data_IF_109058007650
#
_entry.id   IF_109058007650
#
_cell.length_a   1.000
_cell.length_b   1.000
_cell.length_c   1.000
_cell.angle_alpha   90.00
_cell.angle_beta   90.00
_cell.angle_gamma   90.00
#
_symmetry.space_group_name_H-M   'P 1'
#
loop_
_entity.id
_entity.type
_entity.pdbx_description
1 polymer ?
#
# COMPACT_ATOMS: atom_id res chain seq x y z
N UNK A 1 4.23 -0.76 19.21
CA UNK A 1 4.34 0.15 18.29
C UNK A 1 4.55 -0.01 16.92
N UNK A 2 3.82 -0.74 15.96
CA UNK A 2 3.94 -1.26 14.87
C UNK A 2 4.94 -0.99 13.82
N UNK A 3 5.91 -0.90 13.32
CA UNK A 3 6.86 0.06 12.17
C UNK A 3 5.76 0.14 11.35
N UNK A 4 6.03 1.57 10.55
CA UNK A 4 4.92 1.75 8.92
C UNK A 4 6.33 1.86 8.10
N UNK A 5 6.50 0.26 8.10
CA UNK A 5 7.47 0.07 6.71
C UNK A 5 6.62 0.51 5.21
N UNK A 6 5.30 0.21 5.12
CA UNK A 6 5.32 1.49 3.53
C UNK A 6 4.56 2.11 3.77
N UNK A 7 4.27 3.35 2.70
CA UNK A 7 3.50 4.49 2.80
C UNK A 7 2.18 4.58 1.93
N UNK A 8 1.83 3.31 1.62
CA UNK A 8 0.69 3.11 0.81
C UNK A 8 -0.50 4.29 1.16
N UNK A 9 -1.10 4.43 2.68
CA UNK A 9 -1.86 5.20 3.17
C UNK A 9 -1.35 6.76 2.61
N UNK A 10 0.06 6.89 2.54
CA UNK A 10 0.01 8.51 2.26
C UNK A 10 0.16 8.69 0.59
N UNK A 11 0.63 7.67 0.01
CA UNK A 11 0.04 7.57 -1.75
C UNK A 11 -1.55 7.47 -1.81
N UNK A 12 -2.02 6.85 -1.46
CA UNK A 12 -3.29 7.07 -1.55
C UNK A 12 -4.29 8.34 -1.32
N UNK A 13 -3.74 8.89 -0.07
CA UNK A 13 -3.57 10.06 0.41
C UNK A 13 -3.73 11.56 -0.48
N UNK A 14 -2.64 11.57 -1.00
CA UNK A 14 -2.38 12.52 -1.67
C UNK A 14 -3.12 12.11 -3.34
N UNK A 15 -3.02 10.57 -3.61
CA UNK A 15 -3.93 10.84 -5.04
C UNK A 15 -5.73 10.75 -5.05
N UNK A 16 -6.14 10.74 -3.49
CA UNK A 16 -7.42 11.05 -3.34
C UNK A 16 -7.93 9.55 -3.60
N UNK A 17 -7.67 8.62 -3.46
CA UNK A 17 -7.95 7.21 -3.05
C UNK A 17 -8.41 6.48 -2.38
N UNK A 18 -9.19 5.28 -2.15
CA UNK A 18 -9.90 4.74 -0.91
C UNK A 18 -9.10 3.53 -1.11
N UNK A 19 -9.17 2.81 0.30
CA UNK A 19 -9.01 1.41 0.42
C UNK A 19 -9.47 0.23 -0.82
N UNK A 20 -10.90 0.71 -1.02
CA UNK A 20 -11.63 0.48 -1.47
C UNK A 20 -11.31 0.34 -3.32
N UNK A 21 -10.75 1.31 -3.28
CA UNK A 21 -10.36 1.56 -4.58
C UNK A 21 -9.43 0.62 -5.19
N UNK A 22 -8.29 0.59 -4.14
CA UNK A 22 -7.19 -0.02 -4.07
C UNK A 22 -7.23 -1.58 -4.23
N UNK A 23 -8.20 -1.99 -3.47
CA UNK A 23 -8.96 -3.71 -2.97
C UNK A 23 -9.82 -3.69 -4.62
N UNK A 24 -10.04 -3.15 -4.92
CA UNK A 24 -11.32 -3.70 -6.73
C UNK A 24 -9.91 -3.62 -7.91
N UNK A 25 -9.16 -2.69 -7.38
CA UNK A 25 -7.67 -2.75 -8.66
C UNK A 25 -7.24 -4.22 -8.57
N UNK A 26 -6.97 -4.73 -7.33
CA UNK A 26 -6.03 -5.60 -7.14
C UNK A 26 -6.85 -6.72 -6.59
N UNK A 27 -7.97 -6.62 -7.08
CA UNK A 27 -9.05 -8.13 -6.98
C UNK A 27 -9.07 -8.84 -5.84
N UNK A 28 -8.83 -7.65 -4.61
CA UNK A 28 -8.72 -8.27 -2.94
C UNK A 28 -9.44 -7.86 -2.12
N UNK A 29 -9.63 -8.77 -1.22
CA UNK A 29 -11.33 -7.73 -0.32
C UNK A 29 -10.64 -6.82 0.37
N UNK A 30 -11.05 -5.78 0.94
CA UNK A 30 -11.13 -4.56 1.62
C UNK A 30 -10.52 -4.75 3.03
N UNK A 31 -10.54 -5.61 3.84
CA UNK A 31 -9.82 -6.15 5.16
C UNK A 31 -8.55 -6.47 4.75
N UNK A 32 -7.77 -6.83 3.79
CA UNK A 32 -6.93 -7.42 3.68
C UNK A 32 -5.76 -6.17 3.34
N UNK A 33 -6.75 -5.29 2.19
CA UNK A 33 -5.79 -3.41 2.16
C UNK A 33 -5.82 -3.22 2.72
N UNK A 34 -6.97 -3.12 4.20
CA UNK A 34 -6.62 -2.41 4.89
C UNK A 34 -5.34 -2.84 6.19
N UNK A 35 -5.21 -3.92 6.29
CA UNK A 35 -4.43 -4.14 6.99
C UNK A 35 -2.95 -3.87 6.33
N UNK A 36 -3.09 -3.75 4.72
CA UNK A 36 -1.68 -3.41 4.36
C UNK A 36 -1.51 -1.45 4.55
N UNK A 37 -2.53 -1.05 4.31
CA UNK A 37 -2.59 0.62 4.58
C UNK A 37 -2.44 0.85 6.43
N UNK A 38 -2.62 -0.20 7.29
CA UNK A 38 -2.49 0.65 8.21
C UNK A 38 -0.88 -0.14 8.61
N UNK A 39 -0.47 -0.78 7.88
CA UNK A 39 0.82 -1.36 8.74
C UNK A 39 1.11 -2.63 9.53
N UNK A 40 -0.64 -3.21 10.05
CA UNK A 40 -0.66 -4.55 10.62
C UNK A 40 0.04 -5.52 9.74
N UNK A 41 -0.08 -5.80 8.70
CA UNK A 41 0.99 -6.77 7.67
C UNK A 41 1.36 -6.39 6.83
N UNK A 42 2.47 -6.62 5.85
CA UNK A 42 2.88 -6.24 4.96
C UNK A 42 2.20 -7.07 3.47
N UNK A 43 2.29 -6.77 2.18
CA UNK A 43 1.83 -7.39 0.88
C UNK A 43 3.27 -7.81 0.71
N UNK A 44 3.13 -8.57 0.10
CA UNK A 44 4.23 -9.47 -0.56
C UNK A 44 4.97 -8.60 -1.61
N UNK A 45 5.70 -9.08 -1.69
CA UNK A 45 6.78 -8.19 -2.73
C UNK A 45 6.34 -8.20 -4.19
N UNK A 46 5.39 -9.33 -4.82
CA UNK A 46 4.66 -9.39 -5.98
C UNK A 46 3.55 -8.43 -5.68
N UNK A 47 3.27 -8.38 -4.69
CA UNK A 47 1.53 -7.58 -4.64
C UNK A 47 2.25 -6.10 -4.55
N UNK A 48 3.20 -5.84 -3.58
CA UNK A 48 4.11 -4.12 -3.64
C UNK A 48 4.21 -4.04 -5.26
N UNK A 49 4.48 -4.79 -6.07
CA UNK A 49 5.10 -4.12 -7.30
C UNK A 49 3.28 -4.35 -8.03
N UNK A 50 2.19 -4.88 -7.94
CA UNK A 50 1.16 -4.48 -8.35
C UNK A 50 0.23 -3.48 -7.65
N UNK A 51 0.55 -2.62 -6.60
CA UNK A 51 0.35 -1.54 -5.99
C UNK A 51 0.86 -0.54 -6.12
N UNK A 52 2.11 -0.73 -6.85
CA UNK A 52 2.77 0.29 -7.02
C UNK A 52 2.40 0.83 -8.86
N UNK A 53 1.99 -0.40 -9.55
CA UNK A 53 1.69 -0.26 -11.01
C UNK A 53 0.27 0.46 -11.06
N UNK A 54 -0.65 0.27 -9.87
CA UNK A 54 -1.64 0.31 -9.89
C UNK A 54 -2.14 1.55 -9.54
N UNK A 55 -0.60 2.30 -8.41
CA UNK A 55 -1.19 3.85 -8.00
C UNK A 55 0.08 4.73 -8.57
N UNK A 56 0.88 4.02 -9.91
CA UNK A 56 1.66 4.13 -11.01
C UNK A 56 2.70 5.46 -9.91
N UNK A 57 3.17 4.43 -9.10
CA UNK A 57 4.64 5.17 -8.55
C UNK A 57 5.32 4.00 -8.46
N UNK A 58 7.00 4.15 -8.03
CA UNK A 58 7.88 2.95 -7.95
C UNK A 58 7.40 2.47 -6.62
N UNK A 59 8.51 1.46 -6.38
CA UNK A 59 8.57 0.97 -4.94
C UNK A 59 9.19 1.27 -4.18
N UNK A 60 10.04 1.99 -4.43
CA UNK A 60 10.81 3.34 -3.54
C UNK A 60 9.98 4.53 -3.07
N UNK A 61 8.51 4.98 -3.92
CA UNK A 61 7.73 5.37 -3.24
C UNK A 61 6.91 5.00 -2.28
N UNK A 62 6.54 3.94 -2.33
CA UNK A 62 6.10 2.95 -1.04
C UNK A 62 6.63 2.26 0.00
N UNK A 63 7.71 2.46 -0.11
CA UNK A 63 8.54 1.78 0.79
C UNK A 63 9.30 3.01 2.37
N UNK A 64 9.36 2.52 3.19
CA UNK A 64 9.62 3.61 4.30
C UNK A 64 11.14 3.76 4.23
N UNK A 65 11.53 3.95 3.73
CA UNK A 65 13.29 3.50 3.99
C UNK A 65 13.99 4.22 4.78
N UNK A 66 13.35 5.14 5.53
CA UNK A 66 13.99 6.42 6.63
C UNK A 66 13.84 5.68 8.03
N UNK A 67 13.40 4.60 7.96
CA UNK A 67 13.07 3.91 9.38
C UNK A 67 14.28 2.26 9.52
N UNK A 68 14.80 2.20 7.85
CA UNK A 68 15.57 1.14 7.91
C UNK A 68 17.34 1.41 7.91
#
# INVERSE_FOLDING_TARGET
MSKQLNRIKVILAKKQLTNKWLADELHRDQTTVSRWVTNTCQPSFKTMIKIANALDVTLDDLARRDII
#
